data_IF_170914512188
#
_entry.id   IF_170914512188
#
_cell.length_a   1.000
_cell.length_b   1.000
_cell.length_c   1.000
_cell.angle_alpha   90.00
_cell.angle_beta   90.00
_cell.angle_gamma   90.00
#
_symmetry.space_group_name_H-M   'P 1'
#
loop_
_entity.id
_entity.type
_entity.pdbx_description
1 polymer ?
#
# COMPACT_ATOMS: atom_id res chain seq x y z
N UNK A 1 -6.25 -25.64 -46.59
CA UNK A 1 -6.79 -25.88 -45.62
C UNK A 1 -5.86 -25.52 -44.28
N UNK A 2 -5.70 -24.54 -43.51
CA UNK A 2 -4.95 -24.04 -42.28
C UNK A 2 -5.06 -22.68 -41.91
N UNK A 3 -6.44 -22.54 -41.27
CA UNK A 3 -6.97 -21.41 -40.72
C UNK A 3 -5.91 -21.27 -39.31
N UNK A 4 -5.21 -20.20 -38.96
CA UNK A 4 -4.63 -19.84 -37.90
C UNK A 4 -5.75 -19.39 -37.32
N UNK A 5 -5.84 -19.86 -35.84
CA UNK A 5 -6.93 -19.27 -34.71
C UNK A 5 -6.74 -17.67 -34.69
N UNK A 6 -7.99 -17.40 -34.42
CA UNK A 6 -8.40 -15.41 -34.66
C UNK A 6 -8.09 -15.38 -33.01
N UNK A 7 -6.53 -15.02 -32.82
CA UNK A 7 -6.37 -14.62 -30.97
C UNK A 7 -7.35 -13.65 -31.25
N UNK A 8 -7.73 -13.44 -30.34
CA UNK A 8 -8.73 -13.02 -29.74
C UNK A 8 -8.18 -11.45 -29.12
N UNK A 9 -7.58 -10.18 -30.20
CA UNK A 9 -7.91 -9.51 -29.55
C UNK A 9 -8.53 -8.31 -30.04
N UNK A 10 -9.36 -8.64 -28.47
CA UNK A 10 -9.84 -7.52 -27.53
C UNK A 10 -8.92 -6.51 -26.72
N UNK A 11 -7.93 -5.61 -27.29
CA UNK A 11 -7.41 -4.36 -26.84
C UNK A 11 -8.68 -4.14 -25.48
N UNK A 12 -8.23 -4.80 -24.62
CA UNK A 12 -8.56 -4.47 -23.02
C UNK A 12 -8.24 -2.67 -23.12
N UNK A 13 -8.62 -2.12 -23.68
CA UNK A 13 -8.49 -0.81 -23.50
C UNK A 13 -9.55 -0.21 -21.99
N UNK A 14 -8.27 -0.51 -20.53
CA UNK A 14 -9.32 -0.59 -19.14
C UNK A 14 -8.97 1.34 -19.55
N UNK A 15 -10.30 2.26 -19.57
CA UNK A 15 -10.41 3.56 -19.54
C UNK A 15 -10.08 3.55 -17.76
N UNK A 16 -8.93 4.55 -17.82
CA UNK A 16 -8.41 4.97 -16.92
C UNK A 16 -8.68 5.32 -15.72
N UNK A 17 -9.10 4.22 -14.67
CA UNK A 17 -9.34 4.12 -13.77
C UNK A 17 -8.49 2.89 -12.59
N UNK A 18 -7.64 3.62 -11.72
CA UNK A 18 -6.93 2.48 -10.98
C UNK A 18 -8.07 2.12 -9.85
N UNK A 19 -8.22 0.46 -10.65
CA UNK A 19 -8.75 -0.47 -9.30
C UNK A 19 -8.03 -0.93 -8.50
N UNK A 20 -8.20 -1.75 -7.55
CA UNK A 20 -7.51 -2.00 -6.53
C UNK A 20 -6.59 -3.00 -6.46
N UNK A 21 -6.54 -3.78 -7.51
CA UNK A 21 -5.28 -4.88 -7.84
C UNK A 21 -4.51 -3.50 -8.49
N UNK A 22 -5.10 -2.61 -9.51
CA UNK A 22 -3.64 -2.02 -10.09
C UNK A 22 -3.00 -1.06 -8.98
N UNK A 23 -3.34 -0.84 -7.79
CA UNK A 23 -3.29 0.01 -6.85
C UNK A 23 -1.58 -0.98 -6.10
N UNK A 24 -2.06 -2.30 -5.69
CA UNK A 24 -1.11 -3.37 -5.11
C UNK A 24 0.22 -3.21 -6.33
N UNK A 25 0.16 -3.43 -7.58
CA UNK A 25 0.52 -3.65 -8.53
C UNK A 25 1.25 -1.91 -8.85
N UNK A 26 1.21 -0.70 -8.50
CA UNK A 26 1.84 0.20 -8.82
C UNK A 26 2.90 0.48 -7.52
N UNK A 27 2.17 0.09 -6.34
CA UNK A 27 3.10 0.27 -5.00
C UNK A 27 3.94 -1.01 -5.23
N UNK A 28 4.21 -2.39 -5.70
CA UNK A 28 5.16 -3.62 -6.01
C UNK A 28 6.33 -2.53 -7.26
N UNK A 29 5.87 -2.22 -7.77
CA UNK A 29 6.40 -1.67 -9.09
C UNK A 29 7.39 -0.55 -8.65
N UNK A 30 6.40 0.62 -7.81
CA UNK A 30 7.10 1.39 -7.34
C UNK A 30 8.47 1.33 -6.26
N UNK A 31 7.87 0.09 -5.30
CA UNK A 31 8.98 0.13 -4.42
C UNK A 31 9.96 -1.21 -5.13
N UNK A 32 9.80 -1.91 -6.12
CA UNK A 32 11.04 -2.68 -6.83
C UNK A 32 11.51 -1.98 -7.23
N UNK A 33 11.38 -0.72 -7.36
CA UNK A 33 12.08 0.42 -8.39
C UNK A 33 13.09 1.00 -7.59
N UNK A 34 12.93 1.29 -6.29
CA UNK A 34 13.50 1.42 -4.89
C UNK A 34 14.47 0.40 -4.54
N UNK A 35 14.79 -0.53 -5.29
CA UNK A 35 15.58 -1.83 -4.68
C UNK A 35 14.77 -2.79 -3.12
N UNK A 36 13.19 -2.64 -3.56
CA UNK A 36 12.93 -4.31 -2.03
C UNK A 36 12.73 -4.78 -3.31
N UNK A 37 12.75 -5.94 -2.30
CA UNK A 37 12.91 -7.45 -2.82
C UNK A 37 11.15 -7.04 -2.45
N UNK A 38 10.24 -7.99 -3.71
CA UNK A 38 8.73 -8.18 -3.36
C UNK A 38 8.92 -9.79 -2.85
N UNK A 39 7.89 -9.69 -1.83
CA UNK A 39 7.99 -10.73 -1.04
C UNK A 39 6.15 -11.08 -0.70
N UNK A 40 6.20 -12.19 -0.91
CA UNK A 40 4.17 -12.48 -0.61
C UNK A 40 3.39 -12.30 0.83
N UNK A 41 2.53 -12.09 1.28
CA UNK A 41 2.12 -11.98 2.50
C UNK A 41 2.61 -12.94 3.29
N UNK A 42 2.64 -12.74 4.55
CA UNK A 42 2.92 -13.63 5.69
C UNK A 42 4.76 -13.36 5.81
N UNK A 43 5.48 -13.17 4.47
CA UNK A 43 6.92 -13.38 5.05
C UNK A 43 7.56 -12.48 5.94
N UNK A 44 7.48 -13.04 7.10
CA UNK A 44 8.16 -11.89 8.02
C UNK A 44 9.65 -13.05 8.49
N UNK A 45 10.46 -12.18 8.79
CA UNK A 45 11.98 -12.80 9.93
C UNK A 45 13.16 -13.24 9.07
N UNK A 46 13.41 -12.99 7.54
CA UNK A 46 13.99 -12.61 6.98
C UNK A 46 15.77 -12.07 7.62
N UNK A 47 16.78 -12.86 7.51
CA UNK A 47 18.04 -12.07 8.38
C UNK A 47 18.68 -11.01 7.16
N UNK A 48 19.46 -9.73 7.99
CA UNK A 48 20.16 -9.16 6.69
C UNK A 48 19.31 -7.71 6.62
N UNK A 49 20.27 -6.61 6.07
CA UNK A 49 20.00 -5.10 5.55
C UNK A 49 19.06 -5.62 4.26
N UNK A 50 17.76 -6.22 4.44
CA UNK A 50 16.84 -6.14 2.86
C UNK A 50 15.78 -5.09 3.11
N UNK A 51 15.40 -4.51 2.18
CA UNK A 51 14.14 -3.48 1.85
C UNK A 51 13.55 -4.58 1.35
N UNK A 52 12.22 -4.43 1.89
CA UNK A 52 11.18 -5.53 1.80
C UNK A 52 10.08 -4.56 1.03
N UNK A 53 9.27 -5.16 0.29
CA UNK A 53 7.84 -4.40 -0.08
C UNK A 53 6.90 -5.95 -0.38
N UNK A 54 5.53 -5.34 0.16
CA UNK A 54 4.27 -6.64 -0.24
C UNK A 54 3.12 -6.51 0.52
N UNK A 55 2.23 -6.56 0.00
CA UNK A 55 0.69 -6.67 0.28
C UNK A 55 1.03 -7.64 1.42
N UNK A 56 1.05 -7.53 2.76
CA UNK A 56 0.51 -8.07 3.72
C UNK A 56 -1.00 -8.28 3.40
N UNK A 57 -1.39 -9.96 3.06
CA UNK A 57 -2.60 -10.68 2.99
C UNK A 57 -2.77 -10.73 4.56
N UNK A 58 -4.36 -10.34 4.77
CA UNK A 58 -5.03 -10.78 5.59
C UNK A 58 -4.20 -11.04 7.44
N UNK A 59 -4.14 -10.30 7.88
CA UNK A 59 -3.88 -10.86 9.64
C UNK A 59 -4.42 -9.39 10.68
N UNK A 60 -5.21 -10.04 11.66
CA UNK A 60 -5.58 -9.45 12.76
C UNK A 60 -5.32 -7.94 13.03
N UNK A 61 -6.37 -6.75 13.15
CA UNK A 61 -5.81 -5.47 13.34
C UNK A 61 -4.50 -5.22 13.73
N UNK A 62 -3.87 -4.69 12.56
CA UNK A 62 -2.43 -4.50 13.31
C UNK A 62 -2.56 -2.99 13.97
N UNK A 63 -1.58 -3.12 14.67
CA UNK A 63 -1.32 -2.31 16.96
C UNK A 63 -1.33 -0.81 16.09
N UNK A 64 -1.26 -0.66 14.75
CA UNK A 64 -0.84 0.98 14.70
C UNK A 64 -2.55 1.37 14.18
N UNK A 65 -3.98 0.84 14.44
CA UNK A 65 -5.00 1.20 14.45
C UNK A 65 -5.73 1.69 13.03
N UNK A 66 -5.06 1.32 12.11
CA UNK A 66 -5.28 2.13 10.71
C UNK A 66 -7.02 1.21 9.73
N UNK A 67 -7.50 1.60 9.54
CA UNK A 67 -8.61 0.94 8.78
C UNK A 67 -8.53 0.17 7.65
N UNK A 68 -9.22 -0.80 7.65
CA UNK A 68 -9.42 -2.02 6.31
C UNK A 68 -8.42 -3.26 6.75
N UNK A 69 -8.43 -4.36 6.20
CA UNK A 69 -8.37 -5.64 6.11
C UNK A 69 -6.46 -5.68 5.67
N UNK A 70 -6.37 -5.56 4.38
CA UNK A 70 -5.31 -5.19 3.12
C UNK A 70 -4.30 -4.17 4.13
N UNK A 71 -3.19 -4.82 3.68
CA UNK A 71 -2.07 -3.69 4.53
C UNK A 71 -1.05 -3.58 3.68
N UNK A 72 -0.52 -2.78 3.13
CA UNK A 72 0.85 -3.18 2.21
C UNK A 72 1.96 -2.68 3.14
N UNK A 73 3.27 -3.55 3.42
CA UNK A 73 4.32 -3.58 4.06
C UNK A 73 5.32 -3.03 3.79
N UNK A 74 5.81 -2.02 4.20
CA UNK A 74 7.17 -1.89 3.13
C UNK A 74 8.56 -1.42 4.63
N UNK A 75 9.35 -2.33 4.26
CA UNK A 75 10.45 -2.31 5.32
C UNK A 75 11.67 -1.83 4.68
N UNK A 76 12.61 -1.07 5.35
CA UNK A 76 14.09 -1.01 4.87
C UNK A 76 14.74 -0.63 5.67
N UNK A 77 16.39 -1.27 5.72
CA UNK A 77 16.77 -1.50 6.46
C UNK A 77 18.70 -1.09 5.90
N UNK A 78 19.30 0.06 6.19
CA UNK A 78 18.91 0.99 6.43
C UNK A 78 17.62 1.86 6.03
N UNK A 79 17.22 2.55 7.17
CA UNK A 79 15.87 3.59 6.30
C UNK A 79 16.50 4.31 6.00
N UNK A 80 16.03 5.07 4.39
CA UNK A 80 16.51 5.99 3.64
C UNK A 80 16.29 7.67 4.35
N UNK A 81 17.13 8.56 3.79
CA UNK A 81 16.96 9.93 4.61
C UNK A 81 15.61 10.60 4.38
N UNK A 82 15.13 10.25 2.77
CA UNK A 82 14.22 10.90 2.30
C UNK A 82 12.93 10.01 1.99
N UNK A 83 12.78 8.74 3.12
CA UNK A 83 11.79 8.24 3.16
C UNK A 83 10.16 8.51 3.36
N UNK A 84 10.26 9.74 3.81
CA UNK A 84 9.02 10.77 3.73
C UNK A 84 8.47 11.13 1.82
N UNK A 85 9.59 11.59 1.20
CA UNK A 85 9.45 11.68 0.11
C UNK A 85 9.02 10.17 -1.44
N UNK A 86 10.03 9.32 -0.25
CA UNK A 86 9.52 8.24 -1.20
C UNK A 86 8.19 7.52 -0.97
N UNK A 87 7.51 7.55 0.11
CA UNK A 87 6.06 6.87 0.52
C UNK A 87 5.33 8.41 -0.22
N UNK A 88 5.56 9.48 0.00
CA UNK A 88 4.73 10.24 -0.98
C UNK A 88 4.45 10.28 -2.55
N UNK A 89 5.20 9.91 -3.08
CA UNK A 89 5.78 9.42 -5.04
C UNK A 89 4.82 8.08 -4.73
N UNK A 90 5.31 7.15 -3.62
CA UNK A 90 4.86 6.02 -3.74
C UNK A 90 2.95 5.81 -3.91
N UNK A 91 2.29 7.12 -3.32
CA UNK A 91 0.90 7.20 -3.19
C UNK A 91 0.44 7.87 -4.09
N UNK A 92 1.79 9.22 -4.81
CA UNK A 92 0.69 9.47 -6.21
C UNK A 92 0.77 8.34 -7.19
N UNK A 93 1.35 7.37 -7.70
CA UNK A 93 1.76 6.63 -8.35
C UNK A 93 0.34 5.75 -8.09
N UNK A 94 -0.15 5.99 -7.72
CA UNK A 94 -2.21 5.18 -7.39
C UNK A 94 -3.25 6.01 -7.61
N UNK A 95 -3.02 7.22 -8.05
CA UNK A 95 -4.00 8.31 -8.20
C UNK A 95 -3.91 9.72 -7.12
N UNK A 96 -3.35 9.56 -6.08
CA UNK A 96 -3.43 10.96 -5.09
C UNK A 96 -2.62 12.11 -5.73
N UNK A 97 -3.06 12.96 -5.71
CA UNK A 97 -2.85 14.27 -6.32
C UNK A 97 -2.59 15.13 -4.43
N UNK A 98 -1.66 14.94 -4.02
CA UNK A 98 -1.33 16.22 -3.01
C UNK A 98 -2.30 17.81 -2.65
N UNK A 99 -2.27 17.82 -4.29
CA UNK A 99 -2.86 19.28 -4.53
C UNK A 99 -4.65 19.66 -4.17
N UNK A 100 -5.18 17.84 -4.38
CA UNK A 100 -6.51 17.61 -4.16
C UNK A 100 -7.05 17.08 -2.65
N UNK A 101 -5.73 16.52 -2.39
CA UNK A 101 -6.04 15.85 -0.75
C UNK A 101 -4.83 16.39 0.36
N UNK A 102 -5.77 16.59 1.94
CA UNK A 102 -4.76 17.02 2.89
C UNK A 102 -4.24 15.82 3.43
N UNK A 103 -2.55 16.02 3.27
CA UNK A 103 -1.76 14.96 4.00
C UNK A 103 -1.30 15.80 4.94
N UNK A 104 -1.64 14.76 6.20
CA UNK A 104 -0.92 15.34 7.81
C UNK A 104 -0.54 14.60 8.29
N UNK A 105 0.69 14.89 8.87
CA UNK A 105 1.74 14.04 9.43
C UNK A 105 1.60 13.93 10.92
N UNK A 106 1.13 13.10 11.86
CA UNK A 106 1.13 13.66 13.34
C UNK A 106 2.25 12.87 13.55
N UNK A 107 3.49 13.37 14.82
CA UNK A 107 3.78 12.62 15.65
C UNK A 107 3.26 11.47 16.60
N UNK A 108 3.81 10.11 16.59
CA UNK A 108 3.19 9.46 17.18
C UNK A 108 3.39 9.75 18.53
N UNK A 109 1.66 9.23 19.39
CA UNK A 109 1.86 9.09 20.98
C UNK A 109 2.37 7.51 21.45
N UNK A 110 2.72 6.73 20.07
CA UNK A 110 2.76 5.24 20.08
C UNK A 110 4.00 4.89 20.61
N UNK A 111 5.08 5.52 20.83
CA UNK A 111 6.94 5.02 20.99
C UNK A 111 7.36 4.01 20.05
N UNK A 112 8.54 4.05 19.95
CA UNK A 112 9.84 5.17 20.01
C UNK A 112 9.58 5.85 18.84
N UNK A 113 8.88 6.62 18.53
CA UNK A 113 8.88 7.86 17.06
C UNK A 113 8.69 7.80 15.79
N UNK A 114 7.90 7.20 16.08
CA UNK A 114 7.00 6.68 14.39
C UNK A 114 6.05 7.99 14.15
N UNK A 115 5.81 8.14 12.87
CA UNK A 115 4.98 9.08 12.54
C UNK A 115 3.50 8.24 12.16
N UNK A 116 1.94 8.72 11.74
CA UNK A 116 0.74 8.15 11.70
C UNK A 116 0.76 9.46 10.25
N UNK A 117 0.55 9.04 9.64
CA UNK A 117 -0.34 10.16 8.33
C UNK A 117 -1.61 9.93 7.77
N UNK A 118 -2.38 10.85 8.19
CA UNK A 118 -3.83 11.11 8.34
C UNK A 118 -3.67 11.21 6.12
N UNK A 119 -5.01 11.22 5.66
CA UNK A 119 -5.30 11.45 4.59
C UNK A 119 -7.07 11.98 4.56
N UNK A 120 -6.83 13.27 3.87
CA UNK A 120 -8.58 13.79 4.18
C UNK A 120 -9.08 13.62 5.59
N UNK A 121 -8.22 13.53 6.73
CA UNK A 121 -8.29 13.76 8.07
C UNK A 121 -8.78 12.71 8.97
N UNK A 122 -8.34 11.56 8.03
CA UNK A 122 -8.81 9.68 8.04
C UNK A 122 -7.23 9.04 7.71
N UNK A 123 -7.01 7.85 8.91
CA UNK A 123 -5.86 7.37 9.12
C UNK A 123 -5.59 6.83 7.42
N UNK A 124 -4.29 7.05 7.07
CA UNK A 124 -4.25 6.20 5.83
C UNK A 124 -2.57 5.26 6.41
N UNK A 125 -1.59 5.42 6.89
CA UNK A 125 -0.57 5.15 6.71
C UNK A 125 0.36 5.18 7.88
N UNK A 126 0.99 4.19 9.31
CA UNK A 126 1.94 4.41 9.58
C UNK A 126 3.56 3.93 9.68
N UNK A 127 4.25 4.97 10.27
CA UNK A 127 5.38 4.78 10.23
C UNK A 127 6.33 4.24 11.20
N UNK A 128 6.83 3.26 11.39
CA UNK A 128 7.71 3.02 12.55
C UNK A 128 9.18 2.97 12.60
N UNK A 129 10.12 3.58 13.57
CA UNK A 129 11.54 2.88 13.51
C UNK A 129 11.58 1.53 14.14
N UNK A 130 12.33 0.44 14.03
CA UNK A 130 12.53 -0.78 14.24
C UNK A 130 13.70 -0.46 15.24
N UNK A 131 14.64 0.38 15.38
CA UNK A 131 15.75 0.06 15.71
C UNK A 131 15.77 1.51 17.09
N UNK A 132 16.15 1.04 18.24
CA UNK A 132 16.08 2.24 19.18
C UNK A 132 17.18 3.50 18.68
N UNK A 133 16.61 4.70 19.16
CA UNK A 133 16.79 5.66 18.95
C UNK A 133 19.01 6.32 18.80
N UNK A 134 19.75 5.36 19.90
CA UNK A 134 21.05 5.38 19.80
C UNK A 134 21.47 4.84 18.52
N UNK A 135 21.09 3.96 17.37
CA UNK A 135 21.32 3.42 16.22
C UNK A 135 21.12 3.87 14.88
N UNK A 136 20.49 5.65 15.25
CA UNK A 136 19.73 5.89 14.07
C UNK A 136 20.45 5.83 12.77
N UNK A 137 22.09 5.86 12.41
CA UNK A 137 22.27 6.02 11.04
C UNK A 137 22.09 4.53 10.59
N UNK A 138 21.37 3.46 11.27
CA UNK A 138 21.64 1.85 10.58
C UNK A 138 20.11 1.63 10.94
N UNK A 139 19.35 2.36 11.43
CA UNK A 139 18.08 2.41 11.75
C UNK A 139 17.20 1.60 10.68
N UNK A 140 16.28 0.46 10.79
CA UNK A 140 15.22 0.04 9.90
C UNK A 140 14.00 1.15 10.16
N UNK A 141 13.00 0.78 8.97
CA UNK A 141 12.00 1.81 9.22
C UNK A 141 11.23 0.77 8.39
N UNK A 142 9.56 0.61 8.94
CA UNK A 142 8.58 0.47 8.56
C UNK A 142 7.53 1.05 8.31
N UNK A 143 6.78 1.24 6.75
CA UNK A 143 5.76 1.87 6.40
C UNK A 143 4.64 0.70 6.41
N UNK A 144 3.33 0.81 7.10
CA UNK A 144 2.15 0.20 7.11
C UNK A 144 1.21 1.65 5.93
N UNK A 145 0.49 1.00 5.28
CA UNK A 145 -0.49 1.30 4.33
C UNK A 145 -1.89 1.01 4.28
N UNK A 146 -2.73 1.89 4.25
CA UNK A 146 -4.00 0.60 4.57
C UNK A 146 -4.76 1.01 3.16
N UNK A 147 -4.62 -0.39 2.48
CA UNK A 147 -5.11 -0.14 0.94
C UNK A 147 -6.35 0.18 0.33
N UNK A 148 -7.01 -0.13 1.36
CA UNK A 148 -8.45 0.44 1.46
C UNK A 148 -8.93 1.60 1.21
N UNK A 149 -8.50 2.14 2.52
CA UNK A 149 -7.70 3.70 2.56
C UNK A 149 -7.60 4.51 1.14
N UNK A 150 -6.73 3.93 0.65
CA UNK A 150 -5.81 4.59 -0.51
C UNK A 150 -6.73 4.27 -1.76
N UNK A 151 -7.40 3.11 -1.48
CA UNK A 151 -8.09 3.35 -2.40
C UNK A 151 -9.68 3.63 -2.94
N UNK A 152 -10.03 3.82 -1.81
CA UNK A 152 -11.36 4.45 -1.54
C UNK A 152 -10.78 6.10 -1.59
N UNK A 153 -10.20 6.80 -1.92
CA UNK A 153 -9.82 8.26 -2.03
C UNK A 153 -9.12 7.89 -3.75
N UNK A 154 -8.23 7.02 -4.21
CA UNK A 154 -8.20 7.08 -5.46
C UNK A 154 -9.19 6.46 -6.79
N UNK A 155 -9.95 5.95 -6.36
CA UNK A 155 -11.12 5.41 -6.65
C UNK A 155 -13.04 6.39 -6.74
N UNK A 156 -12.38 7.26 -5.40
CA UNK A 156 -13.49 8.56 -5.37
C UNK A 156 -14.97 7.71 -4.95
N UNK A 157 -14.53 6.57 -3.80
CA UNK A 157 -15.53 5.75 -2.91
C UNK A 157 -15.74 6.05 -1.30
N UNK A 158 -16.88 6.38 -1.05
CA UNK A 158 -17.08 6.40 0.13
C UNK A 158 -17.19 5.21 1.40
N UNK A 159 -17.80 4.46 0.59
CA UNK A 159 -17.52 2.60 1.21
C UNK A 159 -16.41 1.84 0.62
N UNK A 160 -15.84 0.91 1.37
CA UNK A 160 -14.90 -0.46 1.00
C UNK A 160 -15.55 -1.07 0.06
N UNK A 161 -16.61 -1.41 0.51
CA UNK A 161 -17.32 -2.49 -0.59
C UNK A 161 -17.91 -2.28 -2.02
N UNK A 162 -17.92 -1.08 -2.39
CA UNK A 162 -17.85 -0.22 -3.66
C UNK A 162 -16.55 0.00 -4.40
N UNK A 163 -15.72 -0.62 -3.89
CA UNK A 163 -14.52 -0.42 -4.68
C UNK A 163 -14.33 -1.65 -5.83
N UNK A 164 -14.09 -1.23 -6.88
CA UNK A 164 -13.45 -1.86 -8.07
C UNK A 164 -12.06 -2.62 -7.82
N UNK A 165 -12.46 -3.91 -7.96
CA UNK A 165 -11.28 -4.73 -6.92
C UNK A 165 -10.39 -5.27 -8.33
N UNK A 166 -10.69 -5.20 -9.53
CA UNK A 166 -10.55 -5.84 -10.96
C UNK A 166 -11.70 -6.03 -11.90
N UNK A 167 -11.46 -5.27 -12.73
CA UNK A 167 -12.73 -5.18 -14.01
C UNK A 167 -13.65 -5.10 -13.72
N UNK A 168 -14.61 -6.16 -13.32
CA UNK A 168 -16.17 -6.05 -13.04
C UNK A 168 -16.46 -6.70 -11.53
N UNK A 169 -15.29 -7.03 -11.00
CA UNK A 169 -15.17 -7.72 -9.67
C UNK A 169 -15.35 -6.45 -8.83
N UNK A 170 -15.95 -6.40 -7.72
CA UNK A 170 -16.05 -5.17 -6.17
C UNK A 170 -15.54 -5.91 -5.35
N UNK A 171 -14.91 -5.43 -4.53
CA UNK A 171 -14.40 -5.73 -2.85
C UNK A 171 -15.21 -6.21 -2.26
N UNK A 172 -16.85 -5.68 -2.50
CA UNK A 172 -17.82 -6.17 -1.75
C UNK A 172 -18.59 -7.38 -2.13
N UNK A 173 -18.58 -8.09 -3.40
CA UNK A 173 -18.69 -9.13 -3.79
C UNK A 173 -17.52 -10.25 -3.76
N UNK A 174 -16.13 -9.93 -4.34
CA UNK A 174 -14.97 -10.45 -3.67
C UNK A 174 -15.12 -10.89 -1.88
N UNK A 175 -15.28 -10.73 -0.89
CA UNK A 175 -15.83 -10.72 0.28
C UNK A 175 -17.11 -10.91 0.56
N UNK A 176 -18.02 -10.94 0.48
CA UNK A 176 -19.41 -11.59 0.23
C UNK A 176 -19.31 -12.87 0.83
N UNK A 177 -20.44 -13.33 2.08
CA UNK A 177 -20.15 -14.05 2.89
C UNK A 177 -19.65 -14.25 3.85
N UNK A 178 -18.26 -13.05 4.09
CA UNK A 178 -17.55 -12.97 5.69
C UNK A 178 -18.05 -11.70 6.31
N UNK A 179 -18.27 -12.60 7.73
CA UNK A 179 -18.65 -11.28 8.26
C UNK A 179 -17.55 -9.86 8.45
N UNK A 180 -18.57 -8.70 8.59
CA UNK A 180 -17.87 -7.35 8.91
C UNK A 180 -16.68 -7.43 9.66
#
# INVERSE_FOLDING_TARGET
>A
MTGRPKMYNKRWRGGGKVDFQDIIFKLDRFWARQGCALLPPGAAGLPGPLSLAGAAARGELAPDGLPGRYRYRVLMRPAPADVRRLFLNSIKETGIDRAEHDLRWLSGEGGPAGWQVLLDGLPLAVFRYLDPPAARSAAGAEIGISLERLAMVSQRKKRAADLAWSGRLTYGALHAGEAA
#
